data_IF_926782168105
#
_entry.id   IF_926782168105
#
_cell.length_a   1.000
_cell.length_b   1.000
_cell.length_c   1.000
_cell.angle_alpha   90.00
_cell.angle_beta   90.00
_cell.angle_gamma   90.00
#
_symmetry.space_group_name_H-M   'P 1'
#
loop_
_entity.id
_entity.type
_entity.pdbx_description
1 polymer ?
#
# COMPACT_ATOMS: atom_id res chain seq x y z
N UNK A 1 -21.78 4.91 15.40
CA UNK A 1 -20.59 5.07 14.67
C UNK A 1 -20.99 4.61 12.80
N UNK A 2 -21.17 3.29 12.67
CA UNK A 2 -21.47 2.93 11.49
C UNK A 2 -22.22 3.67 10.95
N UNK A 3 -23.46 3.78 11.41
CA UNK A 3 -24.36 4.69 11.04
C UNK A 3 -24.38 6.21 10.41
N UNK A 4 -23.52 6.80 11.25
CA UNK A 4 -23.09 8.08 10.95
C UNK A 4 -22.21 8.31 10.07
N UNK A 5 -21.48 7.05 9.62
CA UNK A 5 -20.62 7.37 8.44
C UNK A 5 -21.07 6.66 7.13
N UNK A 6 -22.27 5.60 6.72
CA UNK A 6 -23.02 5.45 5.90
C UNK A 6 -23.82 6.71 5.95
N UNK A 7 -24.34 7.16 6.26
CA UNK A 7 -24.97 8.79 6.62
C UNK A 7 -23.81 9.74 5.82
N UNK A 8 -23.20 10.17 6.41
CA UNK A 8 -22.02 10.86 6.12
C UNK A 8 -21.70 10.60 4.35
N UNK A 9 -21.40 9.28 4.45
CA UNK A 9 -20.74 9.13 3.04
C UNK A 9 -21.92 9.14 1.96
N UNK A 10 -23.27 8.82 2.39
CA UNK A 10 -24.29 8.96 1.11
C UNK A 10 -24.60 10.39 0.63
N UNK A 11 -24.21 11.50 1.92
CA UNK A 11 -24.52 13.14 1.94
C UNK A 11 -23.29 13.51 0.73
N UNK A 12 -21.84 13.22 1.18
CA UNK A 12 -20.66 13.51 0.29
C UNK A 12 -20.99 12.94 -1.11
N UNK A 13 -21.16 11.54 -1.58
CA UNK A 13 -21.54 10.89 -2.64
C UNK A 13 -22.54 11.58 -3.33
N UNK A 14 -23.70 12.41 -3.13
CA UNK A 14 -24.44 13.13 -3.66
C UNK A 14 -24.24 14.69 -3.89
N UNK A 15 -22.92 14.99 -3.46
CA UNK A 15 -22.55 16.34 -3.78
C UNK A 15 -21.15 16.29 -4.56
N UNK A 16 -20.31 15.46 -3.97
CA UNK A 16 -18.95 14.82 -4.97
C UNK A 16 -19.31 13.64 -5.83
N UNK A 17 -19.50 14.08 -6.77
CA UNK A 17 -19.63 12.60 -7.60
C UNK A 17 -18.12 12.30 -8.10
N UNK A 18 -18.07 10.88 -7.76
CA UNK A 18 -16.38 10.73 -8.04
C UNK A 18 -15.83 9.99 -9.48
N UNK A 19 -17.18 9.81 -10.12
CA UNK A 19 -16.34 9.96 -11.79
C UNK A 19 -16.72 11.01 -12.69
N UNK A 20 -17.02 12.35 -11.95
CA UNK A 20 -16.82 13.81 -12.27
C UNK A 20 -15.49 14.97 -11.51
N UNK A 21 -14.81 13.63 -10.67
CA UNK A 21 -13.89 14.36 -10.18
C UNK A 21 -12.55 13.55 -9.51
N UNK A 22 -11.62 14.13 -9.91
CA UNK A 22 -10.49 13.48 -9.02
C UNK A 22 -10.24 14.56 -8.08
N UNK A 23 -9.07 13.35 -6.85
CA UNK A 23 -8.66 14.01 -5.66
C UNK A 23 -7.45 13.25 -5.72
N UNK A 24 -6.46 14.02 -4.63
CA UNK A 24 -5.15 13.23 -4.09
C UNK A 24 -4.83 13.36 -2.98
N UNK A 25 -4.58 12.73 -2.35
CA UNK A 25 -4.19 12.63 -0.67
C UNK A 25 -2.72 12.35 -0.81
N UNK A 26 -2.08 13.88 0.09
CA UNK A 26 -0.57 13.91 -0.07
C UNK A 26 0.12 13.64 1.57
N UNK A 27 0.90 13.53 2.05
CA UNK A 27 1.33 13.73 3.38
C UNK A 27 1.88 14.73 3.53
N UNK A 28 1.36 15.62 4.20
CA UNK A 28 1.65 17.18 4.32
C UNK A 28 1.82 17.60 5.99
N UNK A 29 2.97 17.80 6.57
CA UNK A 29 3.46 17.85 7.53
C UNK A 29 3.14 18.92 7.81
N UNK A 30 2.43 19.41 9.20
CA UNK A 30 2.29 20.52 9.74
C UNK A 30 3.34 20.95 11.06
N UNK A 31 3.29 22.26 11.24
CA UNK A 31 4.58 22.97 12.19
C UNK A 31 4.00 22.26 13.69
N UNK A 32 2.68 21.67 13.82
CA UNK A 32 2.07 21.28 15.33
C UNK A 32 2.87 20.00 15.26
N UNK A 33 3.03 19.27 14.34
CA UNK A 33 3.89 17.77 14.63
C UNK A 33 4.82 17.72 15.58
N UNK A 34 5.66 18.84 15.73
CA UNK A 34 6.44 19.23 16.89
C UNK A 34 7.98 19.84 16.52
N UNK A 35 8.87 19.59 17.37
CA UNK A 35 10.09 20.56 17.39
C UNK A 35 11.40 19.87 15.83
N UNK A 36 10.64 18.96 15.80
CA UNK A 36 11.27 18.27 14.35
C UNK A 36 10.57 18.47 13.55
N UNK A 37 9.41 19.13 12.98
CA UNK A 37 8.75 20.00 11.50
C UNK A 37 9.74 19.99 10.66
N UNK A 38 10.18 21.06 10.24
CA UNK A 38 11.15 21.28 9.41
C UNK A 38 12.09 19.60 8.58
N UNK A 39 12.50 18.79 9.72
CA UNK A 39 13.36 17.41 9.62
C UNK A 39 12.34 16.63 8.98
N UNK A 40 11.27 16.84 9.01
CA UNK A 40 9.86 15.73 8.87
C UNK A 40 9.54 16.22 7.41
N UNK A 41 9.67 17.45 7.27
CA UNK A 41 8.80 18.32 6.18
C UNK A 41 9.74 18.12 4.93
N UNK A 42 10.96 17.99 5.22
CA UNK A 42 11.72 17.90 3.82
C UNK A 42 11.71 16.43 3.83
N UNK A 43 11.54 15.57 4.65
CA UNK A 43 11.81 14.10 4.27
C UNK A 43 10.94 13.65 3.52
N UNK A 44 9.56 14.61 3.67
CA UNK A 44 8.28 14.22 3.24
C UNK A 44 8.07 14.31 1.37
N UNK A 45 8.96 15.79 1.42
CA UNK A 45 9.23 16.52 0.00
C UNK A 45 9.89 15.80 -0.65
N UNK A 46 11.08 15.25 0.10
CA UNK A 46 11.76 14.22 -0.81
C UNK A 46 11.43 12.68 -1.18
N UNK A 47 10.69 12.50 -0.44
CA UNK A 47 9.95 10.80 -0.73
C UNK A 47 8.83 11.30 -1.92
N UNK A 48 8.36 12.46 -1.39
CA UNK A 48 6.95 12.91 -2.91
C UNK A 48 7.65 13.12 -3.94
N UNK A 49 8.63 13.56 -3.93
CA UNK A 49 9.59 14.13 -5.41
C UNK A 49 10.26 12.92 -6.17
N UNK A 50 10.35 11.38 -5.67
CA UNK A 50 10.97 10.62 -5.80
C UNK A 50 10.75 10.05 -7.32
N UNK A 51 11.87 9.57 -8.34
CA UNK A 51 11.93 8.95 -9.55
C UNK A 51 10.78 7.89 -9.92
N UNK A 52 9.53 8.29 -10.05
CA UNK A 52 8.81 7.37 -10.52
C UNK A 52 8.66 6.37 -11.48
N UNK A 53 9.89 6.82 -12.47
CA UNK A 53 9.99 5.58 -13.05
C UNK A 53 11.16 4.68 -12.78
N UNK A 54 12.13 5.15 -11.83
CA UNK A 54 12.73 4.36 -11.47
C UNK A 54 12.05 3.52 -10.24
N UNK A 55 10.79 4.14 -9.48
CA UNK A 55 10.21 3.51 -8.70
C UNK A 55 9.62 1.99 -9.77
N UNK A 56 8.60 2.36 -10.47
CA UNK A 56 8.15 1.96 -11.62
C UNK A 56 9.03 0.43 -11.96
N UNK A 57 10.06 0.33 -12.02
CA UNK A 57 11.12 -0.56 -12.32
C UNK A 57 11.37 -1.92 -11.30
N UNK A 58 11.87 -0.75 -10.02
CA UNK A 58 12.08 -1.68 -8.92
C UNK A 58 10.83 -2.59 -8.31
N UNK A 59 9.73 -1.78 -8.76
CA UNK A 59 8.58 -2.10 -8.04
C UNK A 59 8.13 -3.72 -9.01
N UNK A 60 8.12 -3.45 -10.29
CA UNK A 60 8.47 -4.44 -11.34
C UNK A 60 9.63 -5.71 -11.36
N UNK A 61 10.77 -5.51 -10.67
CA UNK A 61 11.35 -6.64 -10.41
C UNK A 61 11.12 -7.10 -9.36
N UNK A 62 10.27 -6.78 -8.18
CA UNK A 62 9.95 -7.67 -7.21
C UNK A 62 8.55 -8.74 -7.40
N UNK A 63 7.72 -7.66 -8.29
CA UNK A 63 6.48 -8.56 -8.67
C UNK A 63 7.15 -9.51 -10.02
N UNK A 64 8.25 -9.50 -10.71
CA UNK A 64 8.46 -10.59 -11.43
C UNK A 64 9.51 -12.07 -10.71
N UNK A 65 9.65 -11.31 -9.48
CA UNK A 65 10.09 -11.96 -8.57
C UNK A 65 9.01 -13.13 -7.63
N UNK A 66 7.75 -12.16 -7.18
CA UNK A 66 6.75 -13.04 -6.58
C UNK A 66 5.82 -13.49 -7.63
N UNK A 67 5.66 -13.33 -8.87
CA UNK A 67 4.65 -14.46 -9.41
C UNK A 67 5.51 -15.28 -9.79
N UNK A 68 7.03 -15.99 -9.74
CA UNK A 68 7.32 -17.06 -9.78
C UNK A 68 7.04 -17.92 -8.23
N UNK A 69 6.31 -17.31 -7.09
CA UNK A 69 6.27 -18.11 -6.33
C UNK A 69 4.75 -18.26 -6.29
N UNK A 70 4.81 -19.33 -5.09
CA UNK A 70 3.37 -19.74 -4.54
C UNK A 70 2.78 -19.23 -3.60
N UNK A 71 4.00 -18.77 -2.91
CA UNK A 71 3.43 -18.35 -1.45
C UNK A 71 5.05 -17.52 -1.34
N UNK A 72 4.37 -16.81 -0.08
CA UNK A 72 5.46 -15.50 0.47
C UNK A 72 5.20 -15.82 2.16
N UNK A 73 6.36 -16.04 3.08
CA UNK A 73 6.38 -15.93 4.15
C UNK A 73 7.14 -14.63 4.63
N UNK A 74 6.37 -14.10 5.65
CA UNK A 74 6.90 -13.11 6.01
C UNK A 74 7.18 -13.21 7.85
N UNK A 75 8.45 -12.88 8.09
CA UNK A 75 9.21 -13.31 9.30
C UNK A 75 9.41 -12.02 9.64
N UNK A 76 9.29 -11.52 11.12
CA UNK A 76 9.70 -10.62 11.58
C UNK A 76 10.98 -10.79 12.06
N UNK A 77 11.72 -8.99 12.66
CA UNK A 77 12.78 -9.05 13.02
C UNK A 77 13.10 -8.32 14.53
N UNK A 78 14.08 -8.88 14.93
CA UNK A 78 14.29 -8.61 16.97
C UNK A 78 13.21 -9.29 17.39
N UNK A 79 12.32 -8.42 18.33
CA UNK A 79 11.03 -8.43 18.94
C UNK A 79 9.86 -8.70 18.51
N UNK A 80 9.61 -8.64 17.21
CA UNK A 80 8.90 -8.80 16.53
C UNK A 80 8.66 -10.33 16.26
N UNK A 81 7.68 -10.78 16.38
CA UNK A 81 7.35 -12.43 16.49
C UNK A 81 6.26 -12.99 14.81
N UNK A 82 6.34 -12.02 14.10
CA UNK A 82 5.39 -11.97 13.57
C UNK A 82 6.17 -12.94 12.50
N UNK A 83 4.82 -14.64 12.00
CA UNK A 83 5.12 -15.30 11.20
C UNK A 83 4.23 -15.78 10.47
N UNK A 84 3.94 -15.48 9.00
CA UNK A 84 2.74 -15.53 8.09
C UNK A 84 3.43 -15.98 7.26
N UNK A 85 2.72 -17.18 6.40
CA UNK A 85 2.34 -17.63 5.54
C UNK A 85 1.37 -17.46 4.56
N UNK A 86 1.32 -16.44 3.09
CA UNK A 86 0.69 -15.73 2.69
C UNK A 86 0.54 -16.59 1.16
N UNK A 87 -0.44 -17.13 1.03
CA UNK A 87 -0.94 -18.07 -0.46
C UNK A 87 -1.06 -17.26 -1.89
N UNK A 88 -0.24 -17.45 -2.76
CA UNK A 88 -0.56 -16.89 -3.98
C UNK A 88 -1.55 -17.29 -4.57
N UNK A 89 -2.46 -16.63 -5.71
CA UNK A 89 -2.90 -17.37 -6.89
C UNK A 89 -1.90 -18.00 -8.09
N UNK A 90 -2.11 -19.46 -8.44
CA UNK A 90 -1.37 -19.73 -9.43
C UNK A 90 -1.51 -19.21 -10.71
N UNK A 91 -0.53 -18.84 -11.46
CA UNK A 91 -0.43 -18.25 -12.47
C UNK A 91 -0.30 -18.90 -13.90
N UNK A 92 -0.74 -19.19 -14.64
CA UNK A 92 -0.53 -20.07 -15.76
C UNK A 92 0.18 -19.71 -16.82
N UNK A 93 1.30 -18.60 -16.70
CA UNK A 93 2.42 -18.29 -17.44
C UNK A 93 3.15 -16.56 -16.81
N UNK A 94 3.50 -16.86 -15.75
CA UNK A 94 4.14 -15.81 -14.95
C UNK A 94 4.87 -15.24 -15.72
N UNK A 95 5.37 -14.91 -17.30
CA UNK A 95 5.88 -14.13 -17.65
C UNK A 95 5.20 -13.25 -18.95
N UNK A 96 4.28 -13.77 -18.43
CA UNK A 96 3.14 -12.91 -19.20
C UNK A 96 1.49 -12.27 -18.46
N UNK A 97 1.60 -12.72 -17.36
CA UNK A 97 0.29 -12.42 -16.15
C UNK A 97 1.09 -12.28 -14.82
N UNK A 98 -0.11 -11.25 -14.13
CA UNK A 98 0.41 -11.08 -13.08
C UNK A 98 -0.32 -10.69 -12.01
N UNK A 99 -0.99 -10.95 -10.86
CA UNK A 99 -1.33 -10.68 -10.10
C UNK A 99 -1.52 -9.47 -9.13
N UNK A 100 -0.42 -8.80 -9.19
CA UNK A 100 0.38 -7.62 -8.35
C UNK A 100 0.00 -6.88 -9.09
N UNK A 101 -0.46 -5.61 -8.12
CA UNK A 101 -0.64 -4.27 -9.26
C UNK A 101 0.43 -3.63 -8.93
N UNK A 102 1.33 -2.75 -10.08
CA UNK A 102 2.67 -1.98 -9.73
C UNK A 102 2.29 -0.64 -9.50
N UNK A 103 2.06 -0.04 -8.32
CA UNK A 103 1.51 1.29 -7.95
C UNK A 103 2.39 2.43 -7.79
N UNK A 104 2.76 2.90 -8.69
CA UNK A 104 3.79 4.28 -8.75
C UNK A 104 2.86 5.41 -7.88
N UNK A 105 1.77 6.16 -8.53
CA UNK A 105 1.20 6.80 -8.45
C UNK A 105 -0.50 6.31 -8.88
N UNK A 106 -1.62 7.07 -7.39
CA UNK A 106 -2.89 6.47 -7.88
C UNK A 106 -3.33 7.92 -6.63
N UNK A 107 -4.73 7.53 -6.05
CA UNK A 107 -4.86 8.37 -5.41
C UNK A 107 -3.82 9.14 -4.36
N UNK A 108 -3.24 8.10 -3.81
CA UNK A 108 -1.67 8.22 -2.53
C UNK A 108 -0.72 9.24 -3.50
N UNK A 109 0.04 10.24 -2.79
CA UNK A 109 1.03 10.57 -3.29
C UNK A 109 1.64 10.57 -1.47
N UNK A 110 3.24 10.37 -1.54
CA UNK A 110 4.03 9.09 -2.41
C UNK A 110 2.85 7.93 -2.54
N UNK A 111 2.76 7.20 -3.96
CA UNK A 111 2.84 5.69 -3.78
C UNK A 111 4.25 5.03 -4.11
N UNK A 112 4.11 3.59 -3.77
CA UNK A 112 5.43 3.38 -4.01
C UNK A 112 5.02 1.73 -3.54
N UNK A 113 3.84 1.25 -4.11
CA UNK A 113 2.85 -0.30 -3.72
C UNK A 113 3.66 -1.49 -4.85
N UNK A 114 3.98 -2.73 -3.95
CA UNK A 114 3.00 -3.58 -4.53
C UNK A 114 2.20 -4.38 -4.35
N UNK A 115 1.39 -4.84 -4.31
CA UNK A 115 0.03 -5.15 -4.14
C UNK A 115 -0.31 -6.40 -5.08
N UNK A 116 -1.30 -7.39 -3.87
CA UNK A 116 -2.16 -8.14 -4.66
C UNK A 116 -3.46 -8.72 -3.19
N UNK A 117 -4.27 -9.31 -4.07
CA UNK A 117 -5.57 -9.79 -2.66
C UNK A 117 -4.74 -11.12 -3.02
N UNK A 118 -4.72 -11.48 -1.41
CA UNK A 118 -4.25 -13.28 -1.79
C UNK A 118 -5.20 -14.89 -1.64
N UNK A 119 -4.66 -15.66 -2.00
CA UNK A 119 -5.80 -16.68 -1.39
C UNK A 119 -5.72 -16.67 0.11
N UNK A 120 -7.35 -16.19 0.60
CA UNK A 120 -8.15 -16.42 2.22
C UNK A 120 -8.01 -17.43 3.07
N UNK A 121 -8.36 -18.96 1.83
CA UNK A 121 -8.00 -19.97 2.09
C UNK A 121 -6.62 -20.82 2.03
N UNK A 122 -5.76 -21.03 2.93
CA UNK A 122 -4.40 -21.86 3.27
C UNK A 122 -3.32 -20.12 3.03
N UNK A 123 -3.79 -19.12 3.57
CA UNK A 123 -3.08 -18.15 4.69
C UNK A 123 -2.90 -17.95 5.71
N UNK A 124 -2.40 -18.15 6.50
CA UNK A 124 -2.17 -18.28 8.00
C UNK A 124 -0.57 -17.78 8.78
N UNK A 125 -0.95 -17.62 9.94
CA UNK A 125 0.43 -17.84 10.36
C UNK A 125 0.07 -16.25 11.83
N UNK A 126 0.89 -16.14 12.74
CA UNK A 126 0.81 -14.95 13.48
C UNK A 126 1.21 -13.48 13.35
N UNK A 127 0.87 -12.59 13.06
CA UNK A 127 1.05 -11.36 13.16
C UNK A 127 1.31 -10.59 14.37
N UNK A 128 2.43 -10.39 14.72
CA UNK A 128 2.60 -9.38 16.29
C UNK A 128 2.68 -7.96 15.62
N UNK A 129 1.60 -7.17 16.51
CA UNK A 129 1.27 -5.86 16.79
C UNK A 129 1.70 -5.50 17.73
N UNK A 130 2.54 -4.35 18.33
CA UNK A 130 3.54 -3.82 19.07
C UNK A 130 2.90 -2.41 19.56
N UNK A 131 1.95 -1.94 18.72
CA UNK A 131 0.71 -0.96 19.38
C UNK A 131 -0.52 -1.08 18.82
N UNK A 132 -1.70 -0.75 19.95
CA UNK A 132 -3.17 -1.48 19.30
C UNK A 132 -3.64 0.67 20.14
#
# INVERSE_FOLDING_TARGET
QLELDNESSQITNRYIKGDERSFTIIAYPVPEIGPKYEEIFDEVIRINTLDAKLYEKVQQTMIDALDQGEKVRVIGKGENRTDMEIRLWSLKDARKETIFENCVADVNIPVGEVFTSPVLKGTNGKLHVSQV
#
